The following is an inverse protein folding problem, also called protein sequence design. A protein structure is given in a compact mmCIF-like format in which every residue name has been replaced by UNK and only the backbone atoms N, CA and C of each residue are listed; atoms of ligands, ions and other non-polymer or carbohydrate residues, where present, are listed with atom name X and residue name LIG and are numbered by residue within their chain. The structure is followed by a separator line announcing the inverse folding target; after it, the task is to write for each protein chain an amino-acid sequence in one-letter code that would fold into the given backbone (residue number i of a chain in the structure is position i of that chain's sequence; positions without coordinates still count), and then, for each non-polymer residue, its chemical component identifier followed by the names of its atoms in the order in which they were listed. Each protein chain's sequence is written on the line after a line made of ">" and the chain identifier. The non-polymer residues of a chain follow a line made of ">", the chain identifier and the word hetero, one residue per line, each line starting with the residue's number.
data_IF_526778846391
#
_entry.id   IF_526778846391
#
_cell.length_a   1.000
_cell.length_b   1.000
_cell.length_c   1.000
_cell.angle_alpha   90.00
_cell.angle_beta   90.00
_cell.angle_gamma   90.00
#
_symmetry.space_group_name_H-M   'P 1'
#
loop_
_entity.id
_entity.type
_entity.pdbx_description
1 polymer ?
#
# COMPACT_ATOMS: atom_id res chain seq x y z
N UNK A 1 31.66 51.18 12.38
CA UNK A 1 32.26 49.89 12.02
C UNK A 1 31.60 48.75 12.14
N UNK A 2 30.56 48.32 11.77
CA UNK A 2 29.85 46.83 11.22
C UNK A 2 30.85 46.34 10.35
N UNK A 3 31.56 44.84 10.94
CA UNK A 3 32.16 44.46 9.87
C UNK A 3 31.01 43.26 9.20
N UNK A 4 31.49 42.74 7.86
CA UNK A 4 30.50 42.43 7.22
C UNK A 4 30.34 40.90 7.62
N UNK A 5 28.45 40.60 8.04
CA UNK A 5 28.31 39.19 8.42
C UNK A 5 28.63 38.26 7.25
N UNK A 6 29.50 36.42 7.48
CA UNK A 6 29.45 36.02 6.65
C UNK A 6 27.80 35.15 6.31
N UNK A 7 27.51 35.58 4.34
CA UNK A 7 26.71 34.71 4.18
C UNK A 7 27.27 33.06 4.63
N UNK A 8 26.61 32.53 5.21
CA UNK A 8 26.72 31.37 5.02
C UNK A 8 26.07 30.40 4.23
N UNK A 9 26.73 30.12 3.17
CA UNK A 9 26.09 29.24 1.80
C UNK A 9 25.08 28.60 2.49
N UNK A 10 24.03 28.77 2.19
CA UNK A 10 22.61 27.72 2.17
C UNK A 10 23.49 26.02 1.17
N UNK A 11 23.15 24.98 1.97
CA UNK A 11 23.62 23.81 0.95
C UNK A 11 22.96 23.85 -0.22
N UNK A 12 23.30 24.10 -1.48
CA UNK A 12 22.78 24.08 -2.39
C UNK A 12 21.90 22.48 -2.27
N UNK A 13 20.92 22.31 -3.08
CA UNK A 13 19.86 20.80 -2.86
C UNK A 13 20.73 19.32 -3.53
N UNK A 14 21.15 18.96 -2.71
CA UNK A 14 22.10 17.94 -3.32
C UNK A 14 21.37 16.78 -4.23
N UNK A 15 22.09 16.25 -5.53
CA UNK A 15 21.20 15.44 -6.78
C UNK A 15 21.25 14.79 -6.18
N UNK A 16 19.35 14.42 -6.24
CA UNK A 16 18.79 12.70 -5.80
C UNK A 16 19.67 12.24 -6.89
N UNK A 17 19.61 10.85 -6.40
CA UNK A 17 20.58 10.24 -7.15
C UNK A 17 18.66 9.14 -8.28
N UNK A 18 19.30 9.76 -9.45
CA UNK A 18 18.73 9.15 -10.64
C UNK A 18 17.91 7.58 -10.86
N UNK A 19 17.85 7.44 -9.55
CA UNK A 19 17.51 5.70 -9.44
C UNK A 19 16.98 5.71 -7.41
N UNK A 20 15.73 6.48 -7.79
CA UNK A 20 14.49 6.48 -6.92
C UNK A 20 13.52 6.08 -7.12
N UNK A 21 12.95 4.64 -6.69
CA UNK A 21 11.24 4.32 -6.96
C UNK A 21 10.56 4.70 -5.55
N UNK A 22 9.50 5.09 -5.63
CA UNK A 22 8.96 5.44 -4.28
C UNK A 22 7.79 5.07 -5.00
N UNK A 23 7.41 4.30 -4.00
CA UNK A 23 5.64 3.46 -4.27
C UNK A 23 4.88 3.99 -2.74
N UNK A 24 4.32 5.14 -2.67
CA UNK A 24 3.82 5.93 -2.43
C UNK A 24 2.32 4.82 -1.87
N UNK A 25 2.04 4.06 -1.10
CA UNK A 25 1.09 3.63 -0.48
C UNK A 25 0.57 4.25 1.31
N UNK A 26 -0.52 5.02 0.85
CA UNK A 26 -1.33 5.69 2.34
C UNK A 26 -1.27 5.14 3.18
N UNK A 27 -0.50 4.46 4.44
CA UNK A 27 -0.86 4.08 5.39
C UNK A 27 -1.16 5.68 6.29
N UNK A 28 -2.80 5.07 6.38
CA UNK A 28 -3.53 6.35 7.27
C UNK A 28 -3.85 5.18 8.77
N UNK A 29 -2.66 6.05 9.75
CA UNK A 29 -3.15 5.59 11.47
C UNK A 29 -3.08 7.07 11.76
N UNK A 30 -4.32 7.09 13.23
CA UNK A 30 -4.59 8.25 14.13
C UNK A 30 -3.84 8.10 15.10
N UNK A 31 -2.90 9.35 15.18
CA UNK A 31 -2.41 10.07 16.26
C UNK A 31 -2.24 11.29 15.91
N UNK A 32 -2.74 12.44 16.60
CA UNK A 32 -3.00 13.85 16.36
C UNK A 32 -1.35 14.06 16.47
N UNK A 33 -1.12 15.29 15.51
CA UNK A 33 0.13 16.05 15.25
C UNK A 33 1.32 15.16 14.62
N UNK A 34 1.17 15.28 13.25
CA UNK A 34 2.01 14.52 12.16
C UNK A 34 2.41 13.27 12.20
N UNK A 35 1.80 12.55 10.94
CA UNK A 35 2.51 11.25 10.68
C UNK A 35 1.90 10.99 9.38
N UNK A 36 3.37 10.61 8.16
CA UNK A 36 2.80 9.75 7.08
C UNK A 36 4.01 9.04 6.76
N UNK A 37 4.01 7.79 6.78
CA UNK A 37 4.94 6.64 6.60
C UNK A 37 4.69 6.29 4.96
N UNK A 38 5.16 6.17 4.13
CA UNK A 38 5.49 5.17 2.98
C UNK A 38 6.42 3.95 2.84
N UNK A 39 5.79 2.97 2.33
CA UNK A 39 6.76 1.78 2.75
C UNK A 39 7.12 1.47 0.94
N UNK A 40 8.32 1.63 0.82
CA UNK A 40 8.75 0.94 -0.39
C UNK A 40 9.59 0.26 -0.17
N UNK A 41 9.87 -1.11 -1.17
CA UNK A 41 10.75 -2.21 -1.01
C UNK A 41 11.92 -1.72 -2.17
N UNK A 42 12.82 -1.57 -2.26
CA UNK A 42 14.01 -2.02 -3.14
C UNK A 42 15.46 -2.68 -2.42
N UNK A 43 16.02 -3.20 -3.02
CA UNK A 43 17.18 -3.37 -2.70
C UNK A 43 17.77 -3.67 -0.88
N UNK A 44 16.71 -4.33 -0.25
CA UNK A 44 16.50 -4.46 1.61
C UNK A 44 16.87 -3.04 2.20
N UNK A 45 16.40 -2.06 1.50
CA UNK A 45 16.58 -0.49 2.15
C UNK A 45 15.47 0.11 2.12
N UNK A 46 14.78 0.15 3.51
CA UNK A 46 14.07 0.78 3.53
C UNK A 46 13.85 2.60 3.23
N UNK A 47 13.10 3.18 2.53
CA UNK A 47 13.55 4.62 2.36
C UNK A 47 11.86 4.97 2.80
N UNK A 48 12.28 6.28 3.90
CA UNK A 48 10.88 6.90 4.58
C UNK A 48 10.92 8.34 3.98
N UNK A 49 9.80 8.32 2.96
CA UNK A 49 9.03 9.33 2.51
C UNK A 49 8.15 10.54 3.67
N UNK A 50 9.32 11.98 3.87
CA UNK A 50 8.59 12.17 4.89
C UNK A 50 7.66 13.45 3.50
N UNK A 51 6.64 13.81 3.63
CA UNK A 51 6.13 14.73 2.87
C UNK A 51 6.13 16.13 3.54
N UNK A 52 6.76 16.92 2.80
CA UNK A 52 7.26 18.40 2.51
C UNK A 52 6.24 19.29 1.85
N UNK A 53 6.20 20.31 1.82
CA UNK A 53 5.13 21.40 1.44
C UNK A 53 5.30 21.28 -0.33
N UNK A 54 7.51 21.18 -0.36
CA UNK A 54 7.43 20.82 -1.39
C UNK A 54 7.26 19.78 -2.59
N UNK A 55 6.42 18.66 -2.00
CA UNK A 55 5.15 17.68 -2.36
C UNK A 55 4.18 18.17 -3.26
N UNK A 56 3.68 19.63 -2.79
CA UNK A 56 2.61 20.14 -3.77
C UNK A 56 3.01 20.86 -5.11
N UNK A 57 4.45 21.21 -5.54
CA UNK A 57 4.89 22.19 -6.46
C UNK A 57 4.80 21.00 -6.96
N UNK A 58 5.52 19.50 -6.87
CA UNK A 58 5.43 18.62 -7.98
C UNK A 58 3.96 17.62 -8.26
N UNK A 59 3.26 18.22 -7.52
CA UNK A 59 2.06 17.46 -7.25
C UNK A 59 0.46 18.62 -6.83
N UNK A 60 0.35 19.34 -7.92
CA UNK A 60 -0.57 20.10 -7.20
C UNK A 60 -1.74 19.46 -7.04
N UNK A 61 -2.17 18.54 -7.46
CA UNK A 61 -3.69 17.53 -6.76
C UNK A 61 -3.47 16.48 -5.88
N UNK A 62 -2.30 16.75 -5.28
CA UNK A 62 -2.15 15.92 -3.86
C UNK A 62 -2.56 14.38 -4.00
N UNK A 63 -2.28 13.99 -5.21
CA UNK A 63 -2.82 12.63 -5.57
C UNK A 63 -1.82 11.62 -4.98
N UNK A 64 -1.81 10.69 -4.64
CA UNK A 64 -0.75 9.52 -4.26
C UNK A 64 -1.52 7.99 -4.93
N UNK A 65 -0.59 6.74 -5.10
CA UNK A 65 0.78 7.25 -5.08
C UNK A 65 1.30 8.23 -6.13
N UNK A 66 2.61 8.50 -5.69
CA UNK A 66 3.23 9.67 -6.64
C UNK A 66 4.53 8.86 -6.95
N UNK A 67 4.88 8.74 -8.19
CA UNK A 67 6.53 8.34 -8.32
C UNK A 67 7.27 9.10 -9.82
N UNK A 68 8.11 9.29 -9.88
CA UNK A 68 9.34 10.04 -11.00
C UNK A 68 9.54 9.09 -11.63
N UNK A 69 9.06 8.73 -12.94
CA UNK A 69 9.64 7.87 -13.84
C UNK A 69 10.53 9.04 -15.14
N UNK A 70 11.80 8.90 -15.05
CA UNK A 70 12.58 9.85 -15.62
C UNK A 70 12.38 10.93 -15.36
N UNK A 71 11.53 12.28 -16.16
CA UNK A 71 11.58 13.63 -15.84
C UNK A 71 9.93 13.77 -15.66
N UNK A 72 9.09 12.85 -15.81
CA UNK A 72 7.63 12.63 -15.69
C UNK A 72 7.20 12.44 -13.96
N UNK A 73 6.11 13.06 -13.49
CA UNK A 73 5.49 12.62 -12.21
C UNK A 73 4.29 12.04 -12.73
N UNK A 74 4.22 10.72 -12.21
CA UNK A 74 2.97 9.59 -12.27
C UNK A 74 2.29 9.73 -10.98
N UNK A 75 0.75 9.87 -11.37
CA UNK A 75 0.09 9.38 -9.80
C UNK A 75 -1.11 8.77 -9.59
N UNK A 76 -1.18 7.43 -10.76
CA UNK A 76 -2.21 6.50 -10.87
C UNK A 76 -1.66 5.19 -10.72
N UNK A 77 -1.78 4.65 -9.52
CA UNK A 77 -1.24 3.06 -9.00
C UNK A 77 -1.13 2.26 -10.28
N UNK A 78 -1.92 2.02 -10.96
CA UNK A 78 -1.96 1.20 -12.34
C UNK A 78 -0.96 1.26 -13.13
N UNK A 79 -1.35 2.48 -13.49
CA UNK A 79 0.25 3.16 -14.42
C UNK A 79 1.97 3.01 -13.80
N UNK A 80 1.72 3.16 -12.79
CA UNK A 80 3.12 2.99 -11.87
C UNK A 80 3.69 1.77 -11.98
N UNK A 81 2.41 0.47 -11.41
CA UNK A 81 2.80 -0.74 -11.31
C UNK A 81 3.41 -1.32 -12.33
N UNK A 82 2.96 -0.85 -13.52
CA UNK A 82 2.81 -1.13 -15.25
C UNK A 82 4.33 -0.53 -15.63
N UNK A 83 4.69 0.85 -15.32
CA UNK A 83 6.18 1.65 -15.63
C UNK A 83 7.17 0.47 -15.03
N UNK A 84 6.70 -0.01 -13.35
CA UNK A 84 7.85 -0.72 -12.96
C UNK A 84 7.84 -2.51 -13.54
N UNK A 85 6.59 -2.66 -13.95
CA UNK A 85 7.30 -4.09 -14.69
C UNK A 85 7.93 -3.84 -16.09
N UNK A 86 7.96 -3.00 -16.75
CA UNK A 86 8.12 -2.79 -17.59
C UNK A 86 10.37 -2.27 -17.85
N UNK A 87 10.46 -1.43 -16.57
CA UNK A 87 11.54 -1.06 -16.22
C UNK A 87 12.29 -2.02 -15.81
N UNK A 88 11.63 -2.77 -14.83
CA UNK A 88 12.60 -4.06 -14.27
C UNK A 88 11.74 -5.33 -14.33
N UNK A 89 12.11 -5.78 -15.04
CA UNK A 89 10.39 -7.40 -15.44
C UNK A 89 11.36 -8.17 -14.07
N UNK A 90 12.11 -8.07 -13.96
CA UNK A 90 12.67 -9.21 -13.00
C UNK A 90 13.09 -8.61 -11.50
N UNK A 91 12.63 -9.69 -10.22
CA UNK A 91 11.53 -10.35 -10.99
C UNK A 91 10.41 -9.99 -11.19
N UNK A 92 9.63 -10.46 -11.96
CA UNK A 92 8.04 -10.02 -12.35
C UNK A 92 7.10 -10.11 -11.41
N UNK A 93 6.41 -9.02 -11.45
CA UNK A 93 5.23 -8.99 -10.29
C UNK A 93 3.79 -9.07 -11.84
N UNK A 94 4.17 -9.43 -12.61
CA UNK A 94 3.01 -9.32 -13.25
C UNK A 94 1.93 -10.47 -13.15
N UNK A 95 0.70 -10.56 -12.63
CA UNK A 95 -0.63 -11.20 -12.23
C UNK A 95 -1.59 -11.72 -13.40
N UNK A 96 -1.10 -13.32 -13.81
CA UNK A 96 -1.82 -13.87 -14.60
C UNK A 96 -3.48 -13.16 -14.51
N UNK A 97 -4.16 -12.95 -15.51
CA UNK A 97 -5.48 -12.28 -15.70
C UNK A 97 -6.15 -13.54 -15.24
N UNK A 98 -6.54 -14.28 -15.15
CA UNK A 98 -7.31 -15.40 -14.09
C UNK A 98 -6.91 -15.18 -12.93
N UNK A 99 -6.18 -14.34 -12.38
CA UNK A 99 -6.19 -13.94 -11.10
C UNK A 99 -5.88 -12.76 -10.28
N UNK A 100 -6.34 -11.97 -11.15
CA UNK A 100 -6.28 -10.26 -10.98
C UNK A 100 -7.37 -9.90 -10.18
N UNK A 101 -8.55 -10.54 -10.19
CA UNK A 101 -10.14 -10.47 -9.44
C UNK A 101 -9.93 -10.79 -7.74
N UNK A 102 -9.16 -11.85 -7.87
CA UNK A 102 -8.32 -12.34 -6.24
C UNK A 102 -8.70 -11.36 -5.12
N UNK A 103 -9.73 -11.54 -3.91
CA UNK A 103 -9.74 -10.46 -3.22
C UNK A 103 -9.91 -8.95 -3.11
N UNK A 104 -10.46 -8.64 -4.55
CA UNK A 104 -10.45 -7.72 -4.85
C UNK A 104 -12.04 -6.92 -4.34
N UNK A 105 -12.62 -7.95 -4.03
CA UNK A 105 -13.86 -7.41 -3.39
C UNK A 105 -13.64 -7.33 -1.47
N UNK A 106 -12.93 -7.31 -0.88
CA UNK A 106 -12.24 -7.82 0.30
C UNK A 106 -12.92 -6.32 1.02
N UNK A 107 -11.77 -5.10 0.34
CA UNK A 107 -11.44 -3.95 0.80
C UNK A 107 -12.70 -2.86 0.78
N UNK A 108 -14.15 -3.40 -0.27
CA UNK A 108 -15.19 -2.55 -0.08
C UNK A 108 -16.05 -3.09 0.72
N UNK A 109 -16.14 -4.20 0.80
CA UNK A 109 -16.96 -5.27 1.97
C UNK A 109 -16.46 -4.71 3.36
N UNK A 110 -14.86 -4.75 3.40
CA UNK A 110 -14.77 -4.09 4.96
C UNK A 110 -15.03 -2.79 5.11
N UNK A 111 -14.90 -2.23 3.81
CA UNK A 111 -15.41 -0.20 4.53
C UNK A 111 -16.75 -0.23 5.00
N UNK A 112 -17.38 -1.27 3.87
CA UNK A 112 -19.06 -0.94 4.46
C UNK A 112 -19.21 -1.58 6.03
N UNK A 113 -18.45 -2.96 6.35
CA UNK A 113 -18.92 -3.40 7.24
C UNK A 113 -18.02 -2.38 8.63
N UNK A 114 -17.11 -1.43 8.23
CA UNK A 114 -16.65 -0.82 9.31
C UNK A 114 -17.81 0.53 9.31
N UNK A 115 -17.96 1.07 8.50
CA UNK A 115 -19.30 2.19 8.58
C UNK A 115 -20.38 1.66 9.05
N UNK A 116 -21.32 0.35 8.92
CA UNK A 116 -21.97 -0.07 9.29
C UNK A 116 -22.63 0.11 11.07
N UNK A 117 -23.53 0.73 11.62
CA UNK A 117 -23.88 0.46 12.98
C UNK A 117 -25.02 -0.32 13.25
N UNK A 118 -25.52 -1.32 12.20
CA UNK A 118 -25.72 -2.27 12.78
C UNK A 118 -25.45 -3.53 12.67
N UNK A 119 -25.74 -4.39 13.93
CA UNK A 119 -25.03 -5.59 13.81
C UNK A 119 -25.44 -6.49 12.66
N UNK A 120 -26.79 -6.45 12.11
CA UNK A 120 -27.55 -7.97 11.48
C UNK A 120 -27.81 -6.64 10.27
N UNK A 121 -27.38 -5.97 9.53
CA UNK A 121 -26.92 -5.42 8.26
C UNK A 121 -26.10 -6.61 7.03
N UNK A 122 -25.91 -7.37 8.03
CA UNK A 122 -25.40 -8.59 6.59
C UNK A 122 -23.88 -8.02 6.10
N UNK A 123 -23.56 -6.99 6.50
CA UNK A 123 -22.27 -6.13 6.18
C UNK A 123 -21.15 -7.03 6.60
N UNK A 124 -20.93 -7.52 8.08
CA UNK A 124 -20.21 -8.83 8.46
C UNK A 124 -20.07 -10.17 7.95
N UNK A 125 -21.24 -10.29 7.12
CA UNK A 125 -21.75 -12.06 6.79
C UNK A 125 -21.08 -11.46 5.40
N UNK A 126 -21.39 -10.60 4.73
CA UNK A 126 -20.47 -9.89 3.93
C UNK A 126 -19.14 -10.14 3.19
N UNK A 127 -18.84 -9.96 4.13
CA UNK A 127 -17.18 -10.01 4.33
C UNK A 127 -16.59 -10.95 4.32
N UNK A 128 -17.30 -12.15 6.02
CA UNK A 128 -16.39 -13.03 5.71
C UNK A 128 -16.59 -13.71 4.60
N UNK A 129 -17.57 -13.92 3.79
CA UNK A 129 -17.64 -14.33 2.17
C UNK A 129 -16.72 -14.21 1.13
N UNK A 130 -15.80 -13.19 1.15
CA UNK A 130 -15.21 -12.90 0.52
C UNK A 130 -13.55 -13.21 1.32
N UNK A 131 -13.76 -13.33 2.62
CA UNK A 131 -12.56 -13.71 3.14
C UNK A 131 -12.45 -14.92 3.61
N UNK A 132 -13.73 -16.25 3.36
CA UNK A 132 -14.03 -17.25 2.76
C UNK A 132 -13.04 -17.78 1.69
N UNK A 133 -13.56 -16.63 0.44
CA UNK A 133 -12.96 -16.92 -0.69
C UNK A 133 -11.88 -16.92 -1.06
N UNK A 134 -10.95 -15.93 -0.72
CA UNK A 134 -9.26 -15.94 -0.77
C UNK A 134 -9.18 -17.46 0.33
N UNK A 135 -9.50 -17.52 1.72
CA UNK A 135 -8.80 -18.67 2.04
C UNK A 135 -9.14 -19.94 1.42
N UNK A 136 -10.18 -20.15 0.55
CA UNK A 136 -10.10 -21.51 0.04
C UNK A 136 -9.33 -21.25 -1.53
N UNK A 137 -9.07 -19.86 -1.69
CA UNK A 137 -7.65 -19.67 -2.85
C UNK A 137 -6.72 -20.07 -2.43
N UNK A 138 -5.89 -19.77 -1.32
CA UNK A 138 -5.16 -19.88 -0.89
C UNK A 138 -4.59 -20.98 -0.32
N UNK A 139 -5.92 -21.65 0.23
CA UNK A 139 -5.45 -23.25 0.57
C UNK A 139 -5.10 -24.27 -0.73
N UNK A 140 -5.68 -23.81 -1.90
CA UNK A 140 -5.51 -24.54 -2.86
C UNK A 140 -4.24 -24.36 -3.86
N UNK A 141 -4.17 -23.25 -3.67
CA UNK A 141 -2.95 -22.73 -4.71
C UNK A 141 -1.74 -21.50 -3.89
N UNK A 142 -1.85 -21.36 -2.82
CA UNK A 142 -0.80 -20.28 -1.69
C UNK A 142 0.24 -20.91 -1.76
N UNK A 143 1.69 -20.34 -0.85
CA UNK A 143 0.90 -19.62 -0.01
C UNK A 143 0.34 -18.50 -0.34
N UNK A 144 1.17 -17.25 -1.25
CA UNK A 144 0.84 -16.43 -2.24
C UNK A 144 -0.31 -16.14 -3.74
N UNK A 145 -0.72 -15.28 -3.83
CA UNK A 145 -1.83 -15.69 -4.87
C UNK A 145 -1.66 -16.57 -6.16
N UNK A 146 -0.56 -16.45 -6.63
CA UNK A 146 0.19 -16.96 -7.53
C UNK A 146 0.80 -18.11 -6.94
N UNK A 147 0.55 -18.63 -6.18
CA UNK A 147 1.48 -20.48 -5.45
C UNK A 147 2.72 -19.41 -5.24
N UNK A 148 3.97 -19.72 -5.08
CA UNK A 148 5.54 -19.28 -4.51
C UNK A 148 5.39 -17.90 -5.25
N UNK A 149 5.04 -17.28 -5.59
CA UNK A 149 5.54 -16.29 -6.01
C UNK A 149 4.47 -15.11 -6.27
N UNK A 150 4.86 -13.88 -5.57
CA UNK A 150 4.74 -12.68 -5.23
C UNK A 150 4.33 -12.72 -6.58
N UNK A 151 2.81 -11.28 -6.24
CA UNK A 151 2.79 -10.43 -7.74
C UNK A 151 1.63 -9.21 -7.41
N UNK A 152 1.30 -8.49 -8.32
CA UNK A 152 0.79 -7.13 -7.97
C UNK A 152 -0.31 -7.41 -7.02
N UNK A 153 -1.35 -8.44 -7.19
CA UNK A 153 -2.40 -8.77 -6.67
C UNK A 153 -2.05 -8.90 -4.71
N UNK A 154 -0.90 -9.46 -4.79
CA UNK A 154 -0.14 -9.68 -3.38
C UNK A 154 0.06 -8.24 -2.43
N UNK A 155 1.01 -7.25 -3.62
CA UNK A 155 1.00 -6.11 -2.74
C UNK A 155 0.07 -5.55 -2.81
N UNK A 156 -1.43 -5.34 -3.41
CA UNK A 156 -2.29 -4.70 -3.47
C UNK A 156 -3.21 -5.20 -2.29
N UNK A 157 -3.18 -6.38 -1.55
CA UNK A 157 -3.79 -6.87 -0.54
C UNK A 157 -3.09 -6.94 0.64
N UNK A 158 -2.26 -7.05 0.67
CA UNK A 158 -0.90 -6.90 1.95
C UNK A 158 -1.50 -5.48 2.76
N UNK A 159 -1.82 -4.22 1.87
CA UNK A 159 -2.11 -3.03 2.81
C UNK A 159 -3.49 -3.12 3.40
N UNK A 160 -4.69 -3.27 2.31
CA UNK A 160 -5.83 -4.00 2.71
C UNK A 160 -6.08 -4.80 3.81
N UNK A 161 -5.39 -5.76 3.77
CA UNK A 161 -5.87 -6.67 5.04
C UNK A 161 -5.25 -6.28 6.31
N UNK A 162 -4.16 -5.63 6.18
CA UNK A 162 -3.48 -5.00 7.60
C UNK A 162 -4.48 -4.09 7.85
N UNK A 163 -4.59 -2.75 7.36
CA UNK A 163 -6.19 -1.72 7.81
C UNK A 163 -7.46 -2.50 8.26
N UNK A 164 -7.86 -3.49 7.40
CA UNK A 164 -8.58 -4.14 7.88
C UNK A 164 -8.83 -4.86 9.60
N UNK A 165 -7.88 -5.47 9.63
CA UNK A 165 -7.40 -6.46 11.26
C UNK A 165 -7.15 -5.15 12.22
N UNK A 166 -6.55 -4.13 11.53
CA UNK A 166 -6.10 -2.94 12.24
C UNK A 166 -7.77 -2.22 13.06
N UNK A 167 -7.78 -1.74 11.51
CA UNK A 167 -9.44 -1.03 11.80
C UNK A 167 -10.68 -1.53 12.69
N UNK A 168 -10.96 -2.62 12.57
CA UNK A 168 -11.75 -4.01 12.72
C UNK A 168 -11.38 -4.29 14.07
N UNK A 169 -10.20 -4.49 14.49
CA UNK A 169 -9.64 -4.60 15.78
C UNK A 169 -10.46 -3.83 16.77
N UNK A 170 -10.09 -2.24 16.55
CA UNK A 170 -10.12 -1.17 17.40
C UNK A 170 -11.70 -0.63 17.41
N UNK A 171 -12.10 -0.45 16.33
CA UNK A 171 -13.51 0.30 16.22
C UNK A 171 -14.91 -0.81 16.08
N UNK A 172 -14.50 -2.32 15.76
CA UNK A 172 -15.53 -3.14 15.95
C UNK A 172 -15.25 -4.01 16.79
N UNK A 173 -14.30 -4.15 17.91
CA UNK A 173 -14.06 -5.10 18.72
C UNK A 173 -13.78 -6.32 17.73
N UNK A 174 -13.79 -6.61 15.97
CA UNK A 174 -13.61 -7.78 15.22
C UNK A 174 -12.09 -8.28 15.62
N UNK A 175 -12.22 -9.85 15.21
CA UNK A 175 -10.72 -10.52 14.11
C UNK A 175 -10.76 -11.09 13.35
N UNK A 176 -10.27 -11.51 12.27
CA UNK A 176 -10.59 -12.66 11.30
C UNK A 176 -10.63 -13.79 12.15
N UNK A 177 -11.80 -14.68 11.43
CA UNK A 177 -11.76 -16.04 12.70
C UNK A 177 -10.40 -16.96 12.66
N UNK A 178 -10.33 -17.11 13.58
CA UNK A 178 -9.50 -18.71 13.35
C UNK A 178 -9.62 -19.77 12.51
N UNK A 179 -10.86 -19.60 11.81
CA UNK A 179 -10.86 -21.24 11.25
C UNK A 179 -10.40 -20.27 9.61
N UNK A 180 -10.54 -19.15 9.55
CA UNK A 180 -9.29 -18.80 8.07
C UNK A 180 -7.95 -19.04 8.24
N UNK A 181 -7.84 -20.26 8.01
CA UNK A 181 -6.14 -20.52 8.83
C UNK A 181 -5.24 -19.87 8.06
N UNK A 182 -5.36 -20.02 6.37
CA UNK A 182 -4.74 -19.89 5.23
C UNK A 182 -4.50 -18.01 5.09
N UNK A 183 -5.75 -17.51 5.27
CA UNK A 183 -5.87 -16.02 5.39
C UNK A 183 -4.81 -15.47 6.39
N UNK A 184 -5.10 -16.00 7.46
CA UNK A 184 -4.68 -15.77 8.91
C UNK A 184 -2.35 -16.23 8.88
N UNK A 185 -2.62 -16.81 7.86
CA UNK A 185 -0.74 -16.94 7.59
C UNK A 185 -0.24 -16.71 6.58
N UNK A 186 -1.34 -16.19 5.57
CA UNK A 186 -0.85 -14.93 4.24
C UNK A 186 -0.88 -13.45 4.69
N UNK A 187 -1.46 -13.07 5.73
CA UNK A 187 -1.60 -11.90 6.59
C UNK A 187 -0.36 -11.66 7.36
N UNK A 188 0.43 -12.70 7.90
CA UNK A 188 1.58 -12.67 8.62
C UNK A 188 3.14 -13.24 7.46
N UNK A 189 3.19 -13.03 6.44
CA UNK A 189 4.14 -12.90 5.20
C UNK A 189 4.68 -11.49 4.91
#
# INVERSE_FOLDING_TARGET
>A
MFGPSSTQDDPEPHPIPTSLMFLATVINLPFKDFTLISLGFVDHQFLWVVFDLRFLEVNPNGKVPLAKFDENWISDSDVIVGLIEEKYPHPSLATPPELASVGSKIFPKFVAFLKSKDANDGTEQALLDELNALDEHLKSKGPYVNGKTITAVDLSLAPKLYHLEVALGNFKKWTVPESLTHVRNYMKV
#
